data_IF_275227295700
#
_entry.id   IF_275227295700
#
_cell.length_a   1.000
_cell.length_b   1.000
_cell.length_c   1.000
_cell.angle_alpha   90.00
_cell.angle_beta   90.00
_cell.angle_gamma   90.00
#
_symmetry.space_group_name_H-M   'P 1'
#
loop_
_entity.id
_entity.type
_entity.pdbx_description
1 polymer ?
#
# COMPACT_ATOMS: atom_id res chain seq x y z
N UNK A 1 -0.69 -9.35 15.13
CA UNK A 1 -1.95 -9.03 13.95
C UNK A 1 -1.37 -8.52 12.65
N UNK A 2 -1.87 -8.95 11.43
CA UNK A 2 -0.90 -8.62 10.41
C UNK A 2 -2.29 -7.31 9.82
N UNK A 3 -1.63 -6.09 9.15
CA UNK A 3 -2.59 -4.91 8.55
C UNK A 3 -2.10 -5.12 7.40
N UNK A 4 -3.15 -4.85 6.17
CA UNK A 4 -3.42 -4.54 4.74
C UNK A 4 -3.88 -3.56 4.51
N UNK A 5 -3.40 -2.68 3.57
CA UNK A 5 -4.17 -1.26 3.16
C UNK A 5 -4.54 -2.03 2.10
N UNK A 6 -5.50 -1.81 1.03
CA UNK A 6 -5.81 -2.67 -0.21
C UNK A 6 -5.99 -3.49 -0.21
N UNK A 7 -6.42 -4.15 1.16
CA UNK A 7 -6.35 -5.51 0.61
C UNK A 7 -7.69 -6.32 0.16
N UNK A 8 -8.71 -5.00 -0.10
CA UNK A 8 -9.68 -5.83 -1.09
C UNK A 8 -9.13 -5.87 -2.43
N UNK A 9 -7.92 -5.40 -3.09
CA UNK A 9 -7.50 -5.17 -4.60
C UNK A 9 -6.45 -6.60 -4.51
N UNK A 10 -6.42 -6.70 -5.93
CA UNK A 10 -5.49 -7.60 -6.53
C UNK A 10 -4.13 -7.88 -6.01
N UNK A 11 -3.58 -7.47 -5.23
CA UNK A 11 -1.94 -7.55 -4.35
C UNK A 11 -2.26 -7.53 -3.29
N UNK A 12 -2.97 -6.70 -2.85
CA UNK A 12 -3.85 -6.86 -1.10
C UNK A 12 -4.38 -7.90 -0.80
N UNK A 13 -5.11 -8.62 -1.53
CA UNK A 13 -5.77 -9.67 -1.39
C UNK A 13 -5.47 -10.97 -1.30
N UNK A 14 -3.86 -11.11 -2.40
CA UNK A 14 -3.32 -12.59 -2.66
C UNK A 14 -2.26 -12.35 -1.04
N UNK A 15 -2.06 -11.14 -0.56
CA UNK A 15 -1.30 -11.46 0.75
C UNK A 15 -1.79 -11.52 1.72
N UNK A 16 -3.25 -11.01 1.90
CA UNK A 16 -4.34 -11.42 2.82
C UNK A 16 -4.61 -13.02 2.82
N UNK A 17 -5.01 -13.71 1.68
CA UNK A 17 -4.99 -15.18 1.18
C UNK A 17 -3.87 -15.72 1.85
N UNK A 18 -2.72 -15.47 1.67
CA UNK A 18 -1.15 -16.02 2.09
C UNK A 18 -1.44 -15.78 3.56
N UNK A 19 -1.16 -14.88 4.22
CA UNK A 19 -1.46 -14.59 6.02
C UNK A 19 -2.22 -15.60 6.67
N UNK A 20 -3.57 -15.05 5.83
CA UNK A 20 -4.37 -16.21 6.25
C UNK A 20 -4.33 -18.23 6.15
N UNK A 21 -3.80 -17.95 5.28
CA UNK A 21 -3.56 -19.70 5.22
C UNK A 21 -2.22 -20.31 6.34
N UNK A 22 -1.31 -19.24 6.83
CA UNK A 22 -0.33 -19.26 7.39
C UNK A 22 -0.89 -19.75 8.68
N UNK A 23 -1.56 -18.64 9.57
CA UNK A 23 -1.96 -18.48 10.96
C UNK A 23 -3.43 -18.05 10.71
N UNK A 24 -4.48 -19.24 10.63
CA UNK A 24 -5.89 -19.26 10.88
C UNK A 24 -6.29 -18.47 12.22
N UNK A 25 -5.59 -18.00 13.14
CA UNK A 25 -5.86 -18.10 14.85
C UNK A 25 -5.76 -16.58 14.81
N UNK A 26 -4.52 -15.92 13.81
CA UNK A 26 -4.20 -14.57 13.77
C UNK A 26 -5.16 -13.81 12.91
N UNK A 27 -5.91 -12.08 13.54
CA UNK A 27 -6.54 -11.90 12.99
C UNK A 27 -5.94 -10.88 11.94
N UNK A 28 -6.27 -10.66 11.07
CA UNK A 28 -6.12 -9.66 9.65
C UNK A 28 -7.17 -8.47 9.52
N UNK A 29 -6.50 -7.66 9.97
CA UNK A 29 -6.85 -6.23 9.43
C UNK A 29 -6.92 -5.73 8.02
N UNK A 30 -7.88 -5.49 7.41
CA UNK A 30 -8.03 -4.83 6.48
C UNK A 30 -8.49 -3.34 6.20
N UNK A 31 -7.86 -2.25 5.60
CA UNK A 31 -8.20 -1.12 5.83
C UNK A 31 -8.45 -0.70 3.81
N UNK A 32 -9.86 -0.72 3.69
CA UNK A 32 -10.08 -0.60 1.87
C UNK A 32 -11.49 -0.27 1.68
N UNK A 33 -11.44 0.52 1.12
CA UNK A 33 -13.21 0.75 0.27
C UNK A 33 -13.69 -0.33 -0.07
N UNK A 34 -15.16 -0.54 -0.03
CA UNK A 34 -16.13 -1.25 -0.53
C UNK A 34 -16.49 -0.45 -1.84
N UNK A 35 -15.72 -0.73 -2.48
CA UNK A 35 -16.68 0.07 -4.07
C UNK A 35 -17.28 -0.47 -5.20
N UNK A 36 -17.43 0.08 -5.82
CA UNK A 36 -18.73 -0.37 -7.19
C UNK A 36 -17.37 -1.54 -7.58
N UNK A 37 -16.39 -2.04 -7.75
CA UNK A 37 -15.75 -2.60 -8.36
C UNK A 37 -15.55 -4.06 -8.13
N UNK A 38 -16.41 -4.74 -7.38
CA UNK A 38 -17.14 -5.93 -7.58
C UNK A 38 -15.64 -6.47 -6.57
N UNK A 39 -14.76 -5.13 -5.93
CA UNK A 39 -13.24 -5.85 -5.14
C UNK A 39 -13.72 -7.29 -4.08
N UNK A 40 -14.63 -7.46 -3.44
CA UNK A 40 -14.60 -8.11 -2.52
C UNK A 40 -15.11 -9.84 -3.20
N UNK A 41 -15.16 -10.15 -4.14
CA UNK A 41 -15.07 -11.80 -5.38
C UNK A 41 -13.46 -11.39 -4.58
N UNK A 42 -12.75 -10.87 -4.84
CA UNK A 42 -11.31 -11.33 -4.60
C UNK A 42 -10.53 -12.09 -2.87
N UNK A 43 -11.60 -11.82 -2.12
CA UNK A 43 -11.26 -12.43 -0.95
C UNK A 43 -12.63 -13.42 -0.70
N UNK A 44 -11.92 -14.60 -0.62
CA UNK A 44 -13.24 -16.00 -0.05
C UNK A 44 -13.83 -15.87 1.49
N UNK A 45 -14.46 -16.06 1.89
CA UNK A 45 -15.02 -16.06 3.30
C UNK A 45 -13.96 -16.28 4.24
N UNK A 46 -13.18 -15.51 4.43
CA UNK A 46 -12.24 -15.54 6.10
C UNK A 46 -12.65 -15.29 7.29
N UNK A 47 -12.64 -16.05 8.05
CA UNK A 47 -13.55 -15.91 9.27
C UNK A 47 -12.55 -14.60 10.34
N UNK A 48 -11.76 -14.25 10.13
CA UNK A 48 -10.43 -13.44 10.83
C UNK A 48 -10.15 -12.08 9.82
N UNK A 49 -10.96 -11.54 9.42
CA UNK A 49 -10.68 -10.87 8.39
C UNK A 49 -11.74 -9.16 9.59
N UNK A 50 -11.21 -8.15 9.56
CA UNK A 50 -12.06 -7.14 10.25
C UNK A 50 -11.66 -5.63 8.98
N UNK A 51 -12.62 -5.00 8.63
CA UNK A 51 -12.66 -4.12 7.31
C UNK A 51 -12.78 -2.43 8.05
N UNK A 52 -12.05 -2.04 7.54
CA UNK A 52 -12.40 -0.81 8.35
C UNK A 52 -12.02 0.41 6.60
N UNK A 53 -12.96 1.34 6.54
CA UNK A 53 -12.58 2.80 5.67
C UNK A 53 -11.42 3.18 6.00
N UNK A 54 -10.50 3.62 4.93
CA UNK A 54 -9.50 4.18 4.90
C UNK A 54 -9.90 5.92 5.45
N UNK A 55 -11.00 6.45 5.27
CA UNK A 55 -11.35 7.48 5.85
C UNK A 55 -11.76 7.81 7.35
N UNK A 56 -11.94 6.42 7.69
CA UNK A 56 -11.88 6.27 8.96
C UNK A 56 -11.00 6.49 9.77
N UNK A 57 -9.84 7.34 9.61
CA UNK A 57 -8.49 7.35 10.54
C UNK A 57 -8.72 7.30 11.65
N UNK A 58 -9.46 7.75 12.68
CA UNK A 58 -9.40 7.67 14.05
C UNK A 58 -9.86 6.17 14.57
N UNK A 59 -10.32 5.41 13.76
CA UNK A 59 -10.25 3.92 13.77
C UNK A 59 -8.88 3.06 13.41
N UNK A 60 -8.59 3.48 12.51
CA UNK A 60 -7.46 3.34 11.99
C UNK A 60 -5.79 3.57 13.12
N UNK A 61 -5.81 4.94 13.63
CA UNK A 61 -4.98 4.82 14.19
C UNK A 61 -4.89 3.94 15.71
N UNK A 62 -6.32 4.30 16.27
CA UNK A 62 -6.54 3.49 17.52
C UNK A 62 -6.43 1.97 17.36
N UNK A 63 -6.61 1.27 15.90
CA UNK A 63 -6.01 0.01 15.70
C UNK A 63 -4.55 -0.19 15.41
N UNK A 64 -3.75 0.52 15.21
CA UNK A 64 -2.35 0.77 14.85
C UNK A 64 -2.03 0.46 16.30
N UNK A 65 -2.30 1.47 16.86
CA UNK A 65 -1.92 1.51 18.87
C UNK A 65 -2.18 0.61 19.42
N UNK A 66 -3.20 -0.39 19.10
CA UNK A 66 -3.45 -1.68 20.18
C UNK A 66 -2.28 -2.64 19.41
N UNK A 67 -1.27 -2.03 17.96
CA UNK A 67 -0.87 -3.79 17.22
C UNK A 67 0.83 -3.77 18.29
N UNK A 68 0.32 -5.26 18.43
CA UNK A 68 2.27 -5.58 19.02
C UNK A 68 3.60 -5.21 17.89
N UNK A 69 4.55 -4.99 18.66
CA UNK A 69 6.02 -4.59 18.16
C UNK A 69 6.62 -5.66 16.79
N UNK A 70 6.00 -6.46 16.86
CA UNK A 70 6.68 -7.46 15.68
C UNK A 70 5.21 -7.62 14.89
N UNK A 71 3.97 -6.56 14.68
CA UNK A 71 3.02 -6.19 13.92
C UNK A 71 3.85 -5.40 12.22
N UNK A 72 3.06 -5.97 11.25
CA UNK A 72 3.75 -6.14 10.04
C UNK A 72 2.24 -5.31 9.29
N UNK A 73 2.67 -4.04 8.73
CA UNK A 73 1.49 -3.26 7.73
C UNK A 73 1.98 -3.74 6.15
N UNK A 74 1.84 -4.05 5.45
CA UNK A 74 1.54 -4.10 4.10
C UNK A 74 0.74 -2.95 3.44
N UNK A 75 1.41 -2.10 2.83
CA UNK A 75 0.58 -0.85 2.55
C UNK A 75 0.38 -1.11 1.22
N UNK A 76 -0.24 -1.62 0.68
CA UNK A 76 -0.75 -2.27 -0.79
C UNK A 76 -1.94 -1.15 -1.68
N UNK A 77 -2.59 -0.49 -0.19
CA UNK A 77 -3.95 0.58 -1.10
C UNK A 77 -3.00 2.24 -1.54
N UNK A 78 -3.82 2.25 -2.80
CA UNK A 78 -3.80 3.48 -3.40
C UNK A 78 -4.21 3.44 -4.30
N UNK A 79 -4.93 4.60 -5.15
CA UNK A 79 -5.45 4.84 -6.72
C UNK A 79 -4.16 4.01 -7.83
N UNK A 80 -4.48 3.35 -8.16
CA UNK A 80 -3.34 3.12 -8.66
C UNK A 80 -3.64 3.15 -10.39
N UNK A 81 -4.25 4.37 -10.77
CA UNK A 81 -4.89 4.59 -12.24
C UNK A 81 -3.57 5.37 -12.18
N UNK A 82 -3.01 5.21 -13.40
CA UNK A 82 -1.73 5.82 -14.02
C UNK A 82 -2.48 7.09 -14.86
N UNK A 83 -3.61 6.80 -15.23
CA UNK A 83 -4.45 7.90 -15.78
C UNK A 83 -5.38 8.70 -15.91
N UNK A 84 -5.33 8.45 -14.06
CA UNK A 84 -6.23 9.76 -13.35
C UNK A 84 -5.48 10.90 -13.39
N UNK A 85 -6.45 11.92 -13.84
CA UNK A 85 -5.96 13.33 -13.83
C UNK A 85 -6.82 14.21 -12.61
N UNK A 86 -7.02 13.65 -11.62
CA UNK A 86 -7.57 14.66 -10.60
C UNK A 86 -6.06 14.53 -9.16
N UNK A 87 -4.98 15.43 -9.59
CA UNK A 87 -3.56 15.92 -8.88
C UNK A 87 -3.96 15.33 -7.29
N UNK A 88 -5.29 16.58 -7.13
CA UNK A 88 -5.46 16.58 -5.44
C UNK A 88 -5.96 15.14 -5.00
N UNK A 89 -6.69 14.41 -5.81
CA UNK A 89 -7.29 13.11 -5.31
C UNK A 89 -6.06 12.31 -5.26
N UNK A 90 -5.13 11.67 -6.19
CA UNK A 90 -4.03 11.33 -6.01
C UNK A 90 -3.44 11.79 -4.40
N UNK A 91 -3.17 13.02 -4.65
CA UNK A 91 -2.32 13.83 -3.48
C UNK A 91 -3.11 12.79 -2.23
N UNK A 92 -4.54 13.02 -1.54
CA UNK A 92 -5.14 13.05 -0.32
C UNK A 92 -4.61 10.83 -0.75
N UNK A 93 -5.34 10.38 -1.60
CA UNK A 93 -5.15 8.92 -1.33
C UNK A 93 -3.90 8.04 -1.36
N UNK A 94 -2.66 8.84 -2.15
CA UNK A 94 -1.48 8.08 -2.17
C UNK A 94 -0.81 8.77 -1.25
N UNK A 95 -0.08 10.17 -1.19
CA UNK A 95 0.64 10.79 -0.61
C UNK A 95 0.52 10.47 0.96
N UNK A 96 -0.77 11.86 1.08
CA UNK A 96 -1.68 12.25 2.60
C UNK A 96 -2.02 10.92 3.63
N UNK A 97 -2.50 10.03 2.80
CA UNK A 97 -3.10 8.99 3.46
C UNK A 97 -1.43 8.23 4.08
N UNK A 98 -0.42 7.78 2.90
CA UNK A 98 0.61 7.01 3.26
C UNK A 98 1.70 7.98 4.39
N UNK A 99 1.65 9.02 3.94
CA UNK A 99 2.56 10.18 5.18
C UNK A 99 1.86 9.95 6.83
N UNK A 100 0.58 9.84 6.68
CA UNK A 100 -0.08 9.50 8.46
C UNK A 100 0.40 8.05 8.71
N UNK A 101 0.00 7.44 7.88
CA UNK A 101 0.73 5.84 8.21
C UNK A 101 2.22 5.52 8.46
N UNK A 102 3.01 6.30 7.51
CA UNK A 102 4.24 6.19 8.14
C UNK A 102 4.97 6.84 9.10
N UNK A 103 4.07 7.85 9.89
CA UNK A 103 4.14 8.58 11.06
C UNK A 103 3.54 8.12 12.01
N UNK A 104 2.17 6.64 11.78
CA UNK A 104 1.81 5.96 13.03
C UNK A 104 2.97 4.58 13.55
N UNK A 105 3.58 3.95 12.34
CA UNK A 105 4.40 3.08 12.07
C UNK A 105 5.92 3.21 12.55
N UNK A 106 6.60 4.87 12.48
CA UNK A 106 7.70 5.12 13.35
C UNK A 106 7.21 5.18 14.84
N UNK A 107 5.97 5.76 15.14
CA UNK A 107 5.84 5.84 16.62
C UNK A 107 5.38 4.93 17.21
N UNK A 108 5.19 3.98 16.67
CA UNK A 108 5.06 2.12 17.58
C UNK A 108 5.98 1.47 17.15
N UNK A 109 6.90 1.86 16.59
CA UNK A 109 8.09 1.30 15.95
C UNK A 109 7.54 -0.66 15.41
N UNK A 110 7.14 -0.34 14.05
CA UNK A 110 6.36 -1.24 13.87
C UNK A 110 7.08 -1.69 12.60
N UNK A 111 6.41 -3.14 11.50
CA UNK A 111 7.14 -3.22 10.30
C UNK A 111 6.18 -2.19 9.19
N UNK A 112 6.97 -1.83 7.74
CA UNK A 112 6.06 -1.15 7.07
C UNK A 112 6.72 -1.99 5.72
N UNK A 113 5.85 -2.78 4.82
CA UNK A 113 6.16 -2.45 3.50
C UNK A 113 5.61 -2.02 2.80
N UNK A 114 6.12 -1.12 2.34
CA UNK A 114 5.22 -0.11 1.04
C UNK A 114 5.10 -0.56 -0.29
N UNK A 115 3.69 -0.53 -1.27
CA UNK A 115 3.75 -0.68 -3.06
C UNK A 115 4.17 0.98 -3.21
N UNK A 116 5.60 0.90 -3.69
CA UNK A 116 6.02 1.98 -4.61
C UNK A 116 5.82 1.18 -5.81
N UNK A 117 6.06 2.13 -6.88
CA UNK A 117 5.64 1.74 -8.36
C UNK A 117 7.06 1.88 -8.86
N UNK A 118 7.78 0.91 -10.10
CA UNK A 118 8.18 1.27 -11.54
C UNK A 118 8.13 2.43 -12.05
N UNK A 119 6.81 2.81 -11.88
CA UNK A 119 6.47 4.63 -12.67
C UNK A 119 7.48 5.65 -12.26
N UNK A 120 7.63 5.62 -11.16
CA UNK A 120 8.91 6.66 -10.48
C UNK A 120 9.65 7.06 -11.50
N UNK A 121 10.18 6.00 -12.38
CA UNK A 121 11.46 6.05 -12.99
C UNK A 121 10.93 7.01 -15.15
N UNK A 122 9.67 6.98 -14.86
CA UNK A 122 9.14 7.68 -16.23
C UNK A 122 9.65 7.15 -17.30
N UNK A 123 10.54 7.58 -18.60
CA UNK A 123 11.05 7.14 -19.70
C UNK A 123 12.33 6.58 -19.65
N UNK A 124 12.82 6.38 -18.08
CA UNK A 124 14.50 6.51 -17.95
C UNK A 124 14.69 4.75 -18.41
N UNK A 125 15.33 5.04 -19.77
CA UNK A 125 16.01 3.30 -20.05
C UNK A 125 16.86 2.52 -18.51
N UNK A 126 17.21 3.18 -17.67
CA UNK A 126 17.75 2.33 -16.52
C UNK A 126 16.70 2.34 -15.43
N UNK A 127 16.36 1.65 -14.48
CA UNK A 127 15.50 1.76 -13.32
C UNK A 127 16.41 0.95 -12.09
N UNK A 128 17.43 2.66 -11.61
CA UNK A 128 18.05 2.13 -9.94
C UNK A 128 16.90 2.84 -9.22
N UNK A 129 17.59 2.77 -7.90
CA UNK A 129 16.97 3.15 -7.09
C UNK A 129 17.96 4.22 -6.86
N UNK A 130 18.31 5.35 -7.63
CA UNK A 130 19.40 6.64 -7.44
C UNK A 130 18.44 7.74 -8.07
N UNK A 131 18.22 8.88 -7.48
CA UNK A 131 16.99 10.43 -7.71
C UNK A 131 17.57 10.80 -9.19
N UNK A 132 18.81 10.45 -9.78
CA UNK A 132 19.09 10.78 -10.87
C UNK A 132 18.15 10.18 -11.89
N UNK A 133 17.66 9.08 -11.64
CA UNK A 133 16.44 7.87 -12.62
C UNK A 133 15.59 8.30 -12.16
N UNK A 134 14.84 9.23 -11.35
CA UNK A 134 13.51 9.39 -11.21
C UNK A 134 13.14 10.41 -11.32
N UNK A 135 12.06 10.43 -12.66
CA UNK A 135 11.75 11.25 -13.87
C UNK A 135 10.15 10.96 -14.11
N UNK A 136 9.01 11.08 -12.69
CA UNK A 136 7.71 10.67 -12.79
C UNK A 136 6.98 11.97 -13.94
N UNK A 137 6.02 10.61 -14.51
CA UNK A 137 5.82 11.55 -15.73
C UNK A 137 4.13 11.65 -15.96
N UNK A 138 3.73 11.44 -15.24
CA UNK A 138 1.94 11.28 -14.29
C UNK A 138 1.78 11.59 -13.13
N UNK A 139 0.85 12.33 -12.32
CA UNK A 139 0.80 12.34 -10.95
C UNK A 139 0.81 11.19 -10.17
N UNK A 140 0.19 10.17 -10.81
CA UNK A 140 -0.02 8.48 -10.21
C UNK A 140 1.79 8.55 -9.74
N UNK A 141 2.59 8.76 -10.58
CA UNK A 141 4.26 8.03 -10.14
C UNK A 141 4.89 9.25 -9.65
N UNK A 142 4.42 10.48 -9.40
CA UNK A 142 4.62 11.56 -8.82
C UNK A 142 4.61 11.44 -7.49
N UNK A 143 2.96 10.93 -7.13
CA UNK A 143 2.70 10.92 -5.24
C UNK A 143 3.22 9.20 -4.80
N UNK A 144 3.92 8.80 -5.51
CA UNK A 144 4.65 7.36 -5.52
C UNK A 144 6.15 7.35 -4.67
N UNK A 145 7.03 8.43 -5.93
CA UNK A 145 7.81 9.23 -5.39
C UNK A 145 7.84 10.04 -4.42
N UNK A 146 6.99 10.69 -3.68
CA UNK A 146 6.84 11.79 -2.64
C UNK A 146 6.44 10.81 -1.32
N UNK A 147 5.98 9.63 -1.98
CA UNK A 147 6.39 8.86 -0.90
C UNK A 147 7.43 8.13 -0.77
N UNK A 148 7.90 7.32 -1.35
CA UNK A 148 9.55 7.17 -1.48
C UNK A 148 10.69 8.26 -0.92
N UNK A 149 10.60 9.70 -0.90
CA UNK A 149 11.44 10.71 -0.89
C UNK A 149 10.77 10.86 0.38
N UNK A 150 9.35 11.12 1.30
CA UNK A 150 9.22 10.76 2.83
C UNK A 150 10.12 9.76 3.63
N UNK A 151 9.61 8.52 3.39
CA UNK A 151 10.21 7.13 3.74
C UNK A 151 11.91 7.52 3.96
N UNK A 152 12.79 8.05 2.84
CA UNK A 152 13.80 8.17 3.07
C UNK A 152 14.60 9.09 3.82
N UNK A 153 13.78 10.43 4.01
CA UNK A 153 13.58 11.30 4.74
C UNK A 153 13.67 10.69 6.34
N UNK A 154 12.79 10.09 6.82
CA UNK A 154 12.55 9.29 8.13
C UNK A 154 13.46 8.57 8.03
N UNK A 155 14.15 7.10 7.13
CA UNK A 155 15.23 6.61 7.46
C UNK A 155 16.84 7.68 7.26
N UNK A 156 16.83 8.34 6.89
CA UNK A 156 18.04 9.49 7.29
C UNK A 156 17.80 10.04 8.82
N UNK A 157 16.96 10.03 9.36
CA UNK A 157 16.11 10.95 10.77
C UNK A 157 16.49 9.54 11.77
N UNK A 158 16.02 8.27 11.40
CA UNK A 158 16.15 7.28 12.52
C UNK A 158 16.55 5.83 11.29
N UNK A 159 17.71 5.52 11.33
CA UNK A 159 17.75 4.50 10.45
C UNK A 159 17.47 2.87 11.40
N UNK A 160 16.89 2.94 12.69
CA UNK A 160 15.83 2.08 13.35
C UNK A 160 14.66 1.65 12.75
N UNK A 161 14.60 2.48 11.76
CA UNK A 161 12.76 2.18 11.36
C UNK A 161 13.00 1.37 10.21
N UNK A 162 11.90 0.29 10.66
CA UNK A 162 11.78 -0.94 9.68
C UNK A 162 10.80 -0.70 8.65
N UNK A 163 11.21 -0.25 7.63
CA UNK A 163 10.27 0.35 6.36
C UNK A 163 11.43 -0.01 5.13
N UNK A 164 10.19 -0.62 4.27
CA UNK A 164 11.10 -1.40 3.43
C UNK A 164 9.89 -0.20 2.05
N UNK A 165 10.45 0.30 1.05
CA UNK A 165 9.58 0.34 -0.20
C UNK A 165 10.02 -0.32 -0.91
N UNK A 166 8.86 -0.95 -2.36
CA UNK A 166 8.93 -2.14 -3.20
C UNK A 166 8.72 -1.50 -4.01
N UNK A 167 9.31 -0.71 -5.00
CA UNK A 167 9.18 -0.52 -6.61
C UNK A 167 8.61 -2.05 -7.69
N UNK A 168 7.63 -1.94 -7.41
CA UNK A 168 6.98 -2.91 -8.33
C UNK A 168 6.73 -2.72 -9.96
N UNK A 169 7.03 -3.11 -10.62
CA UNK A 169 6.91 -3.26 -12.18
C UNK A 169 5.31 -4.09 -12.67
N UNK A 170 5.54 -4.65 -13.28
CA UNK A 170 3.84 -5.31 -14.03
C UNK A 170 3.91 -6.20 -13.25
N UNK A 171 2.73 -6.49 -12.04
CA UNK A 171 2.47 -7.22 -11.44
C UNK A 171 1.11 -8.56 -12.13
N UNK A 172 1.22 -9.60 -12.57
CA UNK A 172 0.38 -10.13 -13.32
C UNK A 172 -0.10 -11.56 -11.74
N UNK A 173 -1.29 -11.90 -12.25
CA UNK A 173 -1.55 -13.26 -11.19
C UNK A 173 -3.13 -13.24 -11.55
N UNK A 174 -3.51 -14.26 -10.49
CA UNK A 174 -4.63 -14.44 -9.62
C UNK A 174 -5.24 -13.52 -9.26
N UNK A 175 -6.78 -13.41 -9.66
CA UNK A 175 -7.66 -11.69 -8.96
C UNK A 175 -6.93 -10.39 -9.65
N UNK A 176 -6.60 -10.55 -10.95
CA UNK A 176 -5.97 -9.08 -11.39
C UNK A 176 -7.07 -8.47 -11.98
N UNK A 177 -8.35 -9.80 -12.77
CA UNK A 177 -9.14 -9.07 -13.57
C UNK A 177 -10.02 -8.34 -12.79
N UNK A 178 -10.23 -8.20 -11.34
CA UNK A 178 -10.96 -6.63 -10.86
C UNK A 178 -9.93 -4.96 -10.98
N UNK A 179 -8.66 -5.59 -11.82
CA UNK A 179 -8.43 -4.23 -12.52
C UNK A 179 -8.68 -3.42 -14.01
N UNK A 180 -9.62 -4.32 -14.14
CA UNK A 180 -10.40 -4.10 -15.48
C UNK A 180 -9.49 -3.24 -17.03
N UNK A 181 -9.26 -2.52 -17.85
CA UNK A 181 -8.11 -1.71 -17.70
C UNK A 181 -7.14 -2.00 -17.76
N UNK A 182 -6.68 -2.02 -16.52
CA UNK A 182 -4.98 -2.16 -16.16
C UNK A 182 -4.65 -3.11 -15.76
N UNK A 183 -5.46 -4.54 -16.58
CA UNK A 183 -4.96 -5.97 -16.28
C UNK A 183 -3.84 -5.87 -17.15
N UNK A 184 -3.18 -7.08 -16.93
CA UNK A 184 -2.23 -7.42 -17.50
C UNK A 184 -2.71 -8.51 -18.57
N UNK A 185 -2.37 -8.87 -19.69
CA UNK A 185 -3.27 -9.87 -20.54
C UNK A 185 -3.70 -11.26 -20.30
#
# INVERSE_FOLDING_TARGET
>A
MHIVTGGLGFIGSNIVKKLAKRNYSEKILIIDRISSRNKYINLPSLRNIELVDPHDYNIIEKKIKLCKKNSVIYHMGACSDTTEKNGEFLYENNYKFSKNLIDLVEHKNLTLINASSASVYGLNKISREEEKYETPINHYAFTKLLVDQYIDQKLLKNPKLKIISLRFFNVYGFGEFSKGRMASL
#
